data_IF_738917448636
#
_entry.id   IF_738917448636
#
_cell.length_a   1.000
_cell.length_b   1.000
_cell.length_c   1.000
_cell.angle_alpha   90.00
_cell.angle_beta   90.00
_cell.angle_gamma   90.00
#
_symmetry.space_group_name_H-M   'P 1'
#
loop_
_entity.id
_entity.type
_entity.pdbx_description
1 polymer ?
#
# COMPACT_ATOMS: atom_id res chain seq x y z
N UNK A 1 18.98 29.02 -17.25
CA UNK A 1 18.55 28.88 -16.12
C UNK A 1 18.98 27.20 -15.70
N UNK A 2 19.42 26.44 -14.65
CA UNK A 2 19.64 25.21 -14.82
C UNK A 2 18.17 24.83 -14.28
N UNK A 3 17.67 23.55 -15.80
CA UNK A 3 16.60 22.72 -15.51
C UNK A 3 16.70 21.84 -14.25
N UNK A 4 15.95 22.01 -13.07
CA UNK A 4 16.01 21.19 -11.46
C UNK A 4 15.41 19.87 -12.35
N UNK A 5 15.67 18.77 -11.85
CA UNK A 5 14.71 17.46 -12.33
C UNK A 5 14.03 17.94 -11.24
N UNK A 6 12.65 17.39 -11.52
CA UNK A 6 11.67 17.27 -10.57
C UNK A 6 11.87 15.50 -9.29
N UNK A 7 11.36 15.78 -8.63
CA UNK A 7 11.34 15.08 -7.49
C UNK A 7 9.88 13.69 -7.16
N UNK A 8 9.91 12.78 -7.21
CA UNK A 8 8.58 12.03 -6.98
C UNK A 8 8.75 11.93 -5.18
N UNK A 9 7.69 12.20 -4.65
CA UNK A 9 7.30 11.52 -3.41
C UNK A 9 6.31 10.98 -3.32
N UNK A 10 6.59 9.38 -2.54
CA UNK A 10 5.70 8.56 -2.44
C UNK A 10 5.35 8.56 -0.84
N UNK A 11 4.28 8.30 -0.42
CA UNK A 11 3.72 8.19 0.63
C UNK A 11 3.37 6.61 1.38
N UNK A 12 4.44 6.08 2.39
CA UNK A 12 3.66 4.88 2.82
C UNK A 12 2.72 4.74 4.16
N UNK A 13 1.31 4.88 3.66
CA UNK A 13 0.79 5.51 4.43
C UNK A 13 0.57 4.68 6.32
N UNK A 14 0.60 3.27 5.81
CA UNK A 14 0.08 2.51 6.97
C UNK A 14 1.04 1.40 7.48
N UNK A 15 1.48 0.55 6.25
CA UNK A 15 2.47 -0.19 6.38
C UNK A 15 1.45 -1.56 6.87
N UNK A 16 2.36 -2.72 7.50
CA UNK A 16 1.82 -4.13 8.28
C UNK A 16 2.22 -4.03 9.52
N UNK A 17 3.21 -3.20 10.18
CA UNK A 17 3.92 -3.46 11.38
C UNK A 17 3.02 -2.32 12.21
N UNK A 18 3.06 -1.17 12.35
CA UNK A 18 2.72 0.34 12.98
C UNK A 18 1.29 -0.30 13.31
N UNK A 19 1.15 0.26 14.67
CA UNK A 19 0.04 0.34 15.50
C UNK A 19 -0.54 2.03 15.79
N UNK A 20 -1.75 1.99 16.70
CA UNK A 20 -1.67 3.12 17.34
C UNK A 20 -1.30 2.98 18.44
N UNK A 21 -1.09 1.77 19.30
CA UNK A 21 -0.42 1.99 20.50
C UNK A 21 1.11 2.79 20.04
N UNK A 22 1.68 2.58 19.10
CA UNK A 22 3.15 2.40 18.62
C UNK A 22 3.58 4.54 18.31
N UNK A 23 2.22 4.90 17.70
CA UNK A 23 2.22 6.22 17.03
C UNK A 23 0.31 6.40 16.60
N UNK A 24 -0.37 7.03 17.69
CA UNK A 24 -1.68 7.09 17.43
C UNK A 24 -2.42 7.86 16.18
N UNK A 25 -1.12 8.81 15.25
CA UNK A 25 -1.36 9.10 13.96
C UNK A 25 -1.57 8.02 12.71
N UNK A 26 -0.90 6.77 13.03
CA UNK A 26 -1.38 5.65 11.91
C UNK A 26 -2.60 5.48 11.86
N UNK A 27 -3.16 5.26 10.00
CA UNK A 27 -4.33 5.42 10.28
C UNK A 27 -4.76 4.03 9.65
N UNK A 28 -5.18 3.53 10.26
CA UNK A 28 -6.10 2.04 10.31
C UNK A 28 -7.36 2.05 9.19
N UNK A 29 -8.43 2.70 9.71
CA UNK A 29 -9.55 2.40 8.74
C UNK A 29 -9.59 3.51 7.75
N UNK A 30 -10.50 2.99 7.05
CA UNK A 30 -10.35 3.81 5.31
C UNK A 30 -10.34 4.91 5.34
N UNK A 31 -11.36 5.71 6.42
CA UNK A 31 -11.82 7.16 6.66
C UNK A 31 -10.44 7.79 7.02
N UNK A 32 -9.16 7.39 8.21
CA UNK A 32 -8.41 7.61 8.34
C UNK A 32 -7.31 7.79 7.00
N UNK A 33 -7.41 6.65 6.22
CA UNK A 33 -6.48 6.07 5.50
C UNK A 33 -6.76 7.56 4.09
N UNK A 34 -7.99 7.68 3.95
CA UNK A 34 -8.24 8.80 2.65
C UNK A 34 -7.63 10.32 3.35
N UNK A 35 -8.13 10.38 4.72
CA UNK A 35 -7.98 11.59 4.94
C UNK A 35 -6.19 12.17 5.33
N UNK A 36 -5.39 10.77 5.88
CA UNK A 36 -4.33 10.91 6.05
C UNK A 36 -3.30 10.93 4.53
N UNK A 37 -3.67 10.38 3.22
CA UNK A 37 -3.26 10.31 1.95
C UNK A 37 -4.01 11.72 1.58
N UNK A 38 -4.78 12.40 1.73
CA UNK A 38 -5.25 13.82 1.51
C UNK A 38 -4.51 14.91 1.83
N UNK A 39 -4.03 14.52 2.84
CA UNK A 39 -3.05 15.83 3.93
C UNK A 39 -1.70 15.23 3.20
N UNK A 40 -0.83 14.35 2.70
CA UNK A 40 0.13 14.14 2.67
C UNK A 40 0.55 14.78 0.64
N UNK A 41 -0.91 14.60 0.22
CA UNK A 41 -1.34 14.72 -1.02
C UNK A 41 -0.80 16.18 -1.55
N UNK A 42 -1.79 16.85 -0.50
CA UNK A 42 -1.30 18.59 0.05
C UNK A 42 -0.24 18.78 0.00
N UNK A 43 0.18 17.60 1.05
CA UNK A 43 1.75 18.70 1.23
C UNK A 43 3.03 18.24 0.02
N UNK A 44 2.72 17.09 -0.94
CA UNK A 44 3.66 17.34 -2.36
C UNK A 44 3.33 15.73 -2.82
N UNK A 45 2.84 15.11 -2.07
CA UNK A 45 3.09 13.44 -1.98
C UNK A 45 2.23 12.75 -3.49
N UNK A 46 2.86 12.67 -4.47
CA UNK A 46 2.43 11.97 -5.78
C UNK A 46 2.23 10.65 -5.80
N UNK A 47 2.83 9.45 -5.35
CA UNK A 47 2.14 8.40 -5.09
C UNK A 47 1.95 7.71 -3.58
N UNK A 48 0.86 7.30 -3.33
CA UNK A 48 0.11 6.76 -2.22
C UNK A 48 0.36 5.13 -2.12
N UNK A 49 1.58 4.27 -1.49
CA UNK A 49 1.83 3.03 -1.08
C UNK A 49 0.72 2.61 -0.04
N UNK A 50 0.46 1.72 -0.67
CA UNK A 50 -1.35 1.17 0.37
C UNK A 50 -1.08 -0.58 0.46
N UNK A 51 -1.38 -0.27 2.31
CA UNK A 51 -1.37 -1.09 2.71
C UNK A 51 -3.01 -1.11 3.60
N UNK A 52 -4.16 -2.16 3.56
CA UNK A 52 -5.48 -1.87 4.48
C UNK A 52 -5.19 -2.87 5.60
N UNK A 53 -5.93 -2.37 6.77
CA UNK A 53 -6.28 -3.55 7.99
C UNK A 53 -7.39 -3.61 8.41
N UNK A 54 -7.84 -4.66 8.96
CA UNK A 54 -8.72 -4.54 9.82
C UNK A 54 -8.96 -3.85 10.50
N UNK A 55 -10.38 -3.35 10.89
CA UNK A 55 -10.29 -2.40 11.90
C UNK A 55 -10.44 -2.56 13.57
N UNK A 56 -9.23 -3.61 14.15
CA UNK A 56 -8.71 -3.88 15.23
C UNK A 56 -7.21 -3.49 14.94
N UNK A 57 -6.93 -3.07 13.65
CA UNK A 57 -5.60 -3.03 13.38
C UNK A 57 -4.29 -4.14 13.01
N UNK A 58 -5.30 -5.16 12.70
CA UNK A 58 -4.83 -6.49 12.09
C UNK A 58 -4.36 -6.28 10.52
N UNK A 59 -3.54 -7.03 9.83
CA UNK A 59 -3.40 -7.03 8.61
C UNK A 59 -4.14 -7.71 7.69
N UNK A 60 -4.53 -7.82 6.83
CA UNK A 60 -5.35 -7.75 5.64
C UNK A 60 -4.88 -7.62 4.05
N UNK A 61 -5.67 -8.55 3.37
CA UNK A 61 -5.38 -8.61 1.82
C UNK A 61 -7.12 -8.50 1.16
N UNK A 62 -7.62 -8.19 2.09
CA UNK A 62 -8.97 -7.83 1.62
C UNK A 62 -9.54 -7.03 0.41
N UNK A 63 -9.76 -7.70 -1.03
CA UNK A 63 -9.86 -6.30 -1.59
C UNK A 63 -11.02 -5.49 -1.66
N UNK A 64 -11.99 -5.87 -0.99
CA UNK A 64 -13.02 -4.43 -0.63
C UNK A 64 -12.64 -3.62 -0.24
N UNK A 65 -11.84 -3.50 0.93
CA UNK A 65 -10.94 -2.61 1.74
C UNK A 65 -10.46 -1.54 0.60
N UNK A 66 -9.74 -2.59 0.09
CA UNK A 66 -8.70 -1.91 -0.95
C UNK A 66 -9.20 -1.00 -2.53
N UNK A 67 -10.59 -1.46 -2.79
CA UNK A 67 -11.45 -0.53 -3.42
C UNK A 67 -11.62 0.35 -2.61
N UNK A 68 -12.72 0.28 -1.86
CA UNK A 68 -13.18 1.44 -0.58
C UNK A 68 -11.51 2.74 -0.46
N UNK A 69 -10.64 2.04 -0.43
CA UNK A 69 -9.46 2.95 -0.37
C UNK A 69 -9.42 3.90 -1.55
N UNK A 70 -9.18 2.75 -2.48
CA UNK A 70 -8.81 3.04 -3.74
C UNK A 70 -9.77 4.92 -4.26
N UNK A 71 -11.49 4.43 -4.25
CA UNK A 71 -12.23 4.95 -4.32
C UNK A 71 -12.06 6.50 -3.49
N UNK A 72 -11.89 6.51 -2.19
CA UNK A 72 -11.77 7.44 -1.80
C UNK A 72 -10.65 8.12 -2.15
N UNK A 73 -9.04 7.96 -2.49
CA UNK A 73 -8.22 8.60 -2.74
C UNK A 73 -8.10 9.18 -4.46
N UNK A 74 -9.17 8.41 -5.42
CA UNK A 74 -9.30 9.12 -6.65
C UNK A 74 -10.36 10.10 -6.29
N UNK A 75 -11.14 10.07 -5.55
CA UNK A 75 -12.07 11.43 -5.10
C UNK A 75 -11.41 12.46 -4.34
N UNK A 76 -10.49 12.28 -3.50
CA UNK A 76 -10.22 13.33 -2.25
C UNK A 76 -8.35 13.83 -3.06
N UNK A 77 -7.80 12.93 -3.75
CA UNK A 77 -6.46 13.21 -3.94
C UNK A 77 -6.62 12.85 -6.16
N UNK A 78 -7.42 13.78 -6.53
CA UNK A 78 -7.27 13.72 -7.94
C UNK A 78 -5.92 13.48 -8.30
N UNK A 79 -5.75 12.64 -9.14
CA UNK A 79 -4.21 12.25 -9.98
C UNK A 79 -2.97 11.89 -8.96
N UNK A 80 -3.25 11.63 -7.52
CA UNK A 80 -2.40 10.72 -7.01
C UNK A 80 -2.29 9.37 -7.69
N UNK A 81 -1.06 8.65 -7.34
CA UNK A 81 -0.80 7.40 -8.25
C UNK A 81 -0.94 6.45 -7.14
N UNK A 82 -2.00 5.53 -7.40
CA UNK A 82 -2.54 4.55 -6.15
C UNK A 82 -1.74 3.39 -6.10
N UNK A 83 -0.89 3.19 -5.65
CA UNK A 83 0.49 1.88 -5.92
C UNK A 83 -0.36 0.94 -4.80
N UNK A 84 -0.73 -0.34 -5.07
CA UNK A 84 -1.30 -1.18 -4.06
C UNK A 84 -0.03 -2.15 -3.81
N UNK A 85 -0.44 -2.71 -2.26
CA UNK A 85 1.12 -3.70 -1.76
C UNK A 85 0.26 -5.11 -1.87
N UNK A 86 1.45 -6.03 -2.24
CA UNK A 86 1.01 -7.44 -2.86
C UNK A 86 2.41 -7.83 -1.47
N UNK A 87 2.27 -7.46 -0.47
CA UNK A 87 3.46 -7.72 0.60
C UNK A 87 3.31 -8.86 1.06
N UNK A 88 3.94 -9.99 1.25
CA UNK A 88 3.36 -11.10 2.36
C UNK A 88 3.26 -11.09 4.08
N UNK A 89 3.26 -9.40 4.34
CA UNK A 89 2.48 -9.82 5.81
C UNK A 89 1.47 -9.62 5.77
N UNK A 90 0.86 -8.82 4.86
CA UNK A 90 -0.93 -8.49 4.96
C UNK A 90 -1.69 -9.87 4.71
N UNK A 91 -0.94 -11.24 3.82
CA UNK A 91 -1.59 -12.10 3.04
C UNK A 91 -0.89 -13.14 2.77
N UNK A 92 -1.20 -14.37 2.19
CA UNK A 92 -0.21 -16.05 1.79
C UNK A 92 -0.79 -16.17 0.69
N UNK A 93 0.39 -16.55 -0.38
CA UNK A 93 0.49 -16.67 -1.51
C UNK A 93 -0.22 -16.12 -2.69
N UNK A 94 -1.32 -16.82 -3.22
CA UNK A 94 -1.82 -15.86 -4.57
C UNK A 94 -3.06 -14.70 -4.05
N UNK A 95 -3.33 -14.82 -2.40
CA UNK A 95 -4.34 -13.77 -1.98
C UNK A 95 -3.40 -12.56 -1.58
N UNK A 96 -2.12 -12.62 -2.27
CA UNK A 96 -1.60 -11.48 -2.04
C UNK A 96 -1.90 -10.71 -3.27
N UNK A 97 -2.13 -11.45 -4.38
CA UNK A 97 -2.74 -10.45 -5.64
C UNK A 97 -4.04 -10.27 -5.96
N UNK A 98 -4.95 -10.79 -5.06
CA UNK A 98 -6.80 -10.54 -4.69
C UNK A 98 -6.83 -9.36 -4.98
N UNK A 99 -6.53 -8.60 -4.96
CA UNK A 99 -6.66 -6.76 -4.68
C UNK A 99 -6.26 -6.17 -6.37
N UNK A 100 -5.48 -7.24 -6.89
CA UNK A 100 -4.84 -6.53 -8.70
C UNK A 100 -6.17 -6.31 -9.72
N UNK A 101 -7.09 -6.96 -9.52
CA UNK A 101 -8.01 -7.29 -10.55
C UNK A 101 -9.22 -5.22 -10.53
N UNK A 102 -8.64 -4.97 -9.26
CA UNK A 102 -9.01 -3.17 -9.14
C UNK A 102 -8.73 -2.25 -9.93
N UNK A 103 -7.53 -2.66 -10.80
CA UNK A 103 -6.31 -2.03 -11.81
C UNK A 103 -5.68 -1.10 -10.76
N UNK A 104 -5.21 -1.14 -9.98
CA UNK A 104 -4.79 0.45 -9.37
C UNK A 104 -3.66 0.91 -10.25
N UNK A 105 -3.04 2.00 -10.41
CA UNK A 105 -1.88 2.49 -11.50
C UNK A 105 -0.68 1.85 -11.48
N UNK A 106 -0.78 1.36 -9.96
CA UNK A 106 0.82 0.49 -9.93
C UNK A 106 0.50 -0.31 -8.80
N UNK A 107 1.06 -1.98 -8.64
CA UNK A 107 1.29 -2.74 -7.57
C UNK A 107 2.65 -3.16 -7.35
N UNK A 108 3.03 -2.82 -5.80
CA UNK A 108 4.54 -3.74 -5.25
C UNK A 108 4.79 -4.73 -5.80
N UNK A 109 5.62 -5.33 -5.89
CA UNK A 109 6.46 -6.56 -6.44
C UNK A 109 7.77 -6.72 -5.85
N UNK A 110 7.84 -7.87 -4.85
CA UNK A 110 9.20 -8.52 -4.73
C UNK A 110 9.49 -9.54 -5.29
N UNK A 111 11.01 -9.24 -5.89
CA UNK A 111 11.13 -10.40 -6.91
C UNK A 111 12.29 -11.61 -6.23
N UNK A 112 12.18 -11.75 -5.48
CA UNK A 112 12.97 -12.31 -4.45
C UNK A 112 12.60 -12.43 -3.03
N UNK A 113 13.13 -13.67 -2.43
CA UNK A 113 13.33 -13.66 -0.96
C UNK A 113 14.52 -13.30 -0.12
N UNK A 114 14.16 -12.69 0.66
CA UNK A 114 15.11 -12.42 1.94
C UNK A 114 14.66 -12.12 3.30
N UNK A 115 15.81 -12.01 4.52
CA UNK A 115 15.57 -11.90 6.01
C UNK A 115 15.03 -10.90 6.52
N UNK A 116 13.70 -11.08 7.18
CA UNK A 116 12.93 -9.84 7.75
C UNK A 116 13.87 -10.11 9.35
N UNK A 117 12.94 -8.94 10.09
CA UNK A 117 14.12 -8.78 11.55
C UNK A 117 13.37 -10.60 12.50
N UNK A 118 12.41 -10.60 12.19
CA UNK A 118 11.84 -12.01 12.80
C UNK A 118 11.28 -13.28 12.17
N UNK A 119 11.45 -13.38 10.39
CA UNK A 119 11.16 -14.54 9.84
C UNK A 119 11.77 -14.07 8.55
N UNK A 120 11.54 -15.11 7.42
CA UNK A 120 12.09 -14.58 6.19
C UNK A 120 10.80 -13.99 5.31
N UNK A 121 11.20 -13.62 4.77
CA UNK A 121 10.15 -12.73 3.60
C UNK A 121 10.27 -13.36 2.59
N UNK A 122 9.22 -14.08 2.50
CA UNK A 122 9.17 -15.44 1.45
C UNK A 122 8.61 -14.98 0.21
N UNK A 123 9.04 -15.11 -0.93
CA UNK A 123 8.47 -15.04 -2.30
C UNK A 123 8.91 -15.78 -2.86
N UNK A 124 8.28 -16.93 -3.28
CA UNK A 124 8.64 -18.11 -4.42
C UNK A 124 8.68 -17.52 -5.36
N UNK A 125 9.50 -18.46 -6.44
CA UNK A 125 9.74 -18.03 -7.86
C UNK A 125 8.38 -17.98 -8.49
N UNK A 126 7.41 -19.23 -8.19
CA UNK A 126 6.25 -19.13 -8.79
C UNK A 126 4.86 -18.22 -8.22
N UNK A 127 5.34 -17.67 -6.99
CA UNK A 127 4.62 -16.43 -6.83
C UNK A 127 4.29 -15.15 -7.14
N UNK A 128 5.90 -15.05 -7.68
CA UNK A 128 6.61 -13.42 -8.40
C UNK A 128 6.10 -13.81 -9.47
N UNK A 129 6.22 -14.88 -10.68
CA UNK A 129 5.67 -15.12 -11.62
C UNK A 129 4.19 -14.92 -11.94
N UNK A 130 3.68 -15.25 -11.18
CA UNK A 130 1.71 -15.05 -11.20
C UNK A 130 1.65 -13.81 -10.45
N UNK A 131 2.75 -13.00 -10.06
CA UNK A 131 1.60 -11.46 -9.24
C UNK A 131 2.23 -10.77 -10.43
N UNK A 132 3.20 -11.13 -11.42
CA UNK A 132 3.61 -10.45 -12.58
C UNK A 132 2.96 -10.65 -14.13
N UNK A 133 2.18 -11.74 -14.28
CA UNK A 133 1.30 -12.24 -15.11
C UNK A 133 0.23 -11.30 -15.08
#
# INVERSE_FOLDING_TARGET
MTETKPCIICVAITGSLPQKSDNPAVPITVAEQVESTHEAFEAGASIAHCHVRNDDGSTTSDPEKFARLKEGLEKHCPGIIVQFSTGGRSGSGRERGGMLPLRPDMASLTVGSNNFPTRVYENSPDLVEWLAS
#
